data_IF_074412595367
#
_entry.id   IF_074412595367
#
_cell.length_a   1.000
_cell.length_b   1.000
_cell.length_c   1.000
_cell.angle_alpha   90.00
_cell.angle_beta   90.00
_cell.angle_gamma   90.00
#
_symmetry.space_group_name_H-M   'P 1'
#
loop_
_entity.id
_entity.type
_entity.pdbx_description
1 polymer ?
#
# COMPACT_ATOMS: atom_id res chain seq x y z
N UNK A 1 22.48 -29.41 -8.99
CA UNK A 1 23.17 -29.98 -8.06
C UNK A 1 24.49 -29.67 -8.31
N UNK A 2 25.40 -29.06 -7.78
CA UNK A 2 27.25 -29.66 -7.51
C UNK A 2 27.35 -27.84 -6.59
N UNK A 3 27.81 -28.80 -5.57
CA UNK A 3 28.63 -27.80 -4.30
C UNK A 3 29.96 -27.94 -4.71
N UNK A 4 30.59 -26.50 -4.79
CA UNK A 4 31.70 -26.44 -3.92
C UNK A 4 32.19 -24.89 -3.37
N UNK A 5 32.64 -25.07 -2.08
CA UNK A 5 32.79 -23.87 -1.37
C UNK A 5 34.67 -23.51 -1.07
N UNK A 6 34.65 -22.36 -0.25
CA UNK A 6 36.27 -21.82 0.57
C UNK A 6 36.66 -20.80 -0.55
N UNK A 7 37.10 -19.52 -0.07
CA UNK A 7 37.45 -18.99 0.77
C UNK A 7 37.30 -17.77 0.93
N UNK A 8 37.66 -16.94 2.12
CA UNK A 8 37.18 -15.39 2.49
C UNK A 8 38.03 -14.21 2.08
N UNK A 9 37.57 -13.03 1.78
CA UNK A 9 37.78 -11.82 1.80
C UNK A 9 37.54 -11.08 -0.01
N UNK A 10 37.20 -9.68 0.41
CA UNK A 10 36.28 -9.20 -0.57
C UNK A 10 36.51 -8.52 -1.72
N UNK A 11 35.87 -8.67 -2.67
CA UNK A 11 36.30 -7.70 -4.13
C UNK A 11 34.66 -7.47 -4.40
N UNK A 12 34.34 -5.96 -3.93
CA UNK A 12 33.36 -4.89 -4.46
C UNK A 12 34.01 -5.05 -5.97
N UNK A 13 33.22 -5.50 -6.93
CA UNK A 13 33.31 -5.05 -8.00
C UNK A 13 31.70 -4.85 -8.84
N UNK A 14 31.09 -3.65 -8.84
CA UNK A 14 30.26 -2.92 -9.53
C UNK A 14 29.71 -3.78 -10.17
N UNK A 15 28.17 -3.97 -9.60
CA UNK A 15 26.78 -3.87 -10.32
C UNK A 15 26.51 -2.51 -11.10
N UNK A 16 26.50 -2.03 -12.28
CA UNK A 16 26.34 -1.11 -13.18
C UNK A 16 24.92 -0.06 -12.73
N UNK A 17 25.17 0.89 -11.78
CA UNK A 17 24.87 2.22 -11.10
C UNK A 17 24.43 2.91 -13.02
N UNK A 18 23.68 3.10 -13.52
CA UNK A 18 22.93 4.14 -14.46
C UNK A 18 22.53 5.30 -13.50
N UNK A 19 23.00 6.07 -13.11
CA UNK A 19 22.93 7.13 -12.47
C UNK A 19 22.35 8.44 -13.60
N UNK A 20 21.60 8.73 -13.89
CA UNK A 20 21.13 9.55 -14.69
C UNK A 20 21.65 11.32 -14.39
N UNK A 21 23.30 11.48 -14.62
CA UNK A 21 23.28 13.16 -14.15
C UNK A 21 22.52 13.63 -15.40
N UNK A 22 21.35 14.61 -15.07
CA UNK A 22 21.10 15.64 -15.19
C UNK A 22 22.38 17.01 -15.17
N UNK A 23 22.96 17.28 -16.18
CA UNK A 23 24.36 18.04 -16.31
C UNK A 23 23.66 19.57 -17.22
N UNK A 24 23.76 20.36 -16.86
CA UNK A 24 23.76 21.65 -17.11
C UNK A 24 23.87 22.18 -18.34
N UNK A 25 22.77 22.73 -19.43
CA UNK A 25 23.59 23.97 -20.33
C UNK A 25 22.35 24.48 -20.59
N UNK A 26 23.09 25.61 -19.88
CA UNK A 26 22.10 26.95 -20.26
C UNK A 26 22.37 26.93 -22.00
N UNK A 27 21.00 27.23 -22.72
CA UNK A 27 21.21 28.42 -23.65
C UNK A 27 19.78 29.09 -23.65
N UNK A 28 20.36 30.68 -23.28
CA UNK A 28 18.77 31.52 -23.27
C UNK A 28 19.09 32.05 -25.05
N UNK A 29 17.66 31.87 -25.55
CA UNK A 29 17.57 32.77 -26.79
C UNK A 29 16.03 33.63 -26.77
N UNK A 30 15.61 34.57 -26.52
CA UNK A 30 14.76 35.62 -26.26
C UNK A 30 13.31 35.26 -27.52
N UNK A 31 12.10 35.39 -27.26
CA UNK A 31 11.32 35.37 -27.91
C UNK A 31 10.08 36.24 -27.50
N UNK A 32 10.21 37.47 -27.79
CA UNK A 32 9.43 38.46 -27.73
C UNK A 32 8.46 38.69 -28.82
N UNK A 33 7.51 38.32 -28.29
CA UNK A 33 6.23 38.64 -28.80
C UNK A 33 4.83 38.46 -28.13
N UNK A 34 4.68 40.22 -28.10
CA UNK A 34 3.56 40.94 -27.47
C UNK A 34 2.18 40.51 -27.81
N UNK A 35 0.80 40.06 -27.87
CA UNK A 35 0.10 39.77 -28.19
C UNK A 35 -1.30 40.52 -27.14
N UNK A 36 -2.07 41.97 -27.89
CA UNK A 36 -2.48 42.94 -27.11
C UNK A 36 -3.68 42.22 -26.83
N UNK A 37 -4.41 41.96 -25.24
CA UNK A 37 -5.55 42.09 -24.99
C UNK A 37 -6.82 42.90 -25.57
N UNK A 38 -8.04 42.75 -26.06
CA UNK A 38 -9.25 43.58 -26.24
C UNK A 38 -10.35 42.39 -26.24
N UNK A 39 -10.96 42.23 -25.36
CA UNK A 39 -12.55 42.46 -25.09
C UNK A 39 -13.38 42.22 -26.19
N UNK A 40 -13.38 41.00 -26.29
CA UNK A 40 -15.20 40.23 -26.63
C UNK A 40 -15.84 39.98 -25.62
N UNK A 41 -16.89 40.72 -25.35
CA UNK A 41 -18.02 40.35 -24.16
C UNK A 41 -19.12 39.72 -25.18
N UNK A 42 -19.00 38.94 -25.00
CA UNK A 42 -20.62 37.57 -25.31
C UNK A 42 -21.08 36.93 -24.74
N UNK A 43 -22.24 37.22 -23.77
CA UNK A 43 -23.66 36.65 -23.03
C UNK A 43 -23.59 35.43 -23.82
N UNK A 44 -23.57 34.31 -22.66
CA UNK A 44 -24.27 33.31 -22.78
C UNK A 44 -25.40 32.49 -21.87
N UNK A 45 -26.70 32.56 -22.13
CA UNK A 45 -27.63 32.84 -21.46
C UNK A 45 -27.78 31.33 -20.69
N UNK A 46 -28.19 31.83 -19.01
CA UNK A 46 -28.46 30.66 -18.09
C UNK A 46 -29.25 29.43 -18.54
N UNK A 47 -28.72 28.61 -18.67
CA UNK A 47 -29.57 26.89 -18.84
C UNK A 47 -29.49 26.75 -17.20
N UNK A 48 -30.76 26.88 -16.70
CA UNK A 48 -31.71 26.43 -15.56
C UNK A 48 -31.96 25.19 -16.28
N UNK A 49 -31.10 24.23 -15.97
CA UNK A 49 -32.33 22.61 -16.13
C UNK A 49 -32.57 22.35 -14.31
N UNK A 50 -33.54 22.30 -14.39
CA UNK A 50 -34.56 21.58 -13.22
C UNK A 50 -34.10 20.18 -13.07
N UNK A 51 -33.11 19.81 -11.90
CA UNK A 51 -33.32 18.19 -11.95
C UNK A 51 -34.38 17.86 -10.67
N UNK A 52 -35.54 17.10 -11.52
CA UNK A 52 -36.52 16.02 -11.64
C UNK A 52 -35.63 15.14 -10.59
N UNK A 53 -35.91 15.64 -9.23
CA UNK A 53 -35.60 14.46 -8.12
C UNK A 53 -36.94 13.28 -8.27
N UNK A 54 -36.70 11.79 -8.93
CA UNK A 54 -37.47 11.00 -9.39
C UNK A 54 -37.01 9.86 -7.79
N UNK A 55 -37.38 9.67 -7.06
CA UNK A 55 -37.32 8.70 -5.87
C UNK A 55 -36.80 7.07 -6.76
N UNK A 56 -35.74 6.63 -6.62
CA UNK A 56 -35.56 5.15 -7.02
C UNK A 56 -36.24 4.43 -5.77
N UNK A 57 -36.74 3.33 -6.00
CA UNK A 57 -37.71 3.02 -5.15
C UNK A 57 -36.45 1.44 -4.86
N UNK A 58 -35.88 1.79 -3.15
CA UNK A 58 -35.36 0.58 -2.67
C UNK A 58 -36.12 -0.79 -2.46
N UNK A 59 -35.63 -1.49 -3.32
CA UNK A 59 -35.94 -3.34 -3.42
C UNK A 59 -35.44 -3.46 -2.15
N UNK A 60 -36.32 -4.26 -1.91
CA UNK A 60 -36.21 -4.74 -0.88
C UNK A 60 -35.73 -6.78 -0.84
N UNK A 61 -35.04 -6.74 -0.27
CA UNK A 61 -34.08 -8.15 -0.48
C UNK A 61 -35.32 -9.61 -0.37
N UNK A 62 -34.71 -10.63 -1.30
CA UNK A 62 -35.83 -11.54 -1.11
C UNK A 62 -35.45 -12.98 -0.58
N UNK A 63 -36.22 -13.55 0.61
CA UNK A 63 -36.16 -14.46 1.39
C UNK A 63 -34.80 -15.24 0.59
N UNK A 64 -34.27 -15.91 1.35
CA UNK A 64 -32.77 -16.80 1.09
C UNK A 64 -33.47 -18.37 1.41
N UNK A 65 -34.19 -19.14 0.59
CA UNK A 65 -34.60 -20.21 0.63
C UNK A 65 -33.48 -21.14 1.48
N UNK A 66 -33.84 -21.86 2.62
CA UNK A 66 -33.02 -22.96 3.16
C UNK A 66 -32.71 -23.99 1.98
N UNK A 67 -30.86 -24.32 1.61
CA UNK A 67 -30.76 -25.68 0.63
C UNK A 67 -30.49 -26.56 1.75
N UNK A 68 -31.40 -27.70 1.09
CA UNK A 68 -31.14 -29.27 1.92
C UNK A 68 -29.98 -29.52 2.09
N UNK A 69 -29.78 -30.05 3.15
CA UNK A 69 -28.68 -31.28 3.15
C UNK A 69 -29.04 -32.23 2.10
N UNK A 70 -27.42 -32.29 2.01
CA UNK A 70 -27.14 -33.57 0.41
C UNK A 70 -26.61 -34.55 1.70
N UNK A 71 -27.64 -36.21 1.52
CA UNK A 71 -26.68 -36.75 1.87
C UNK A 71 -25.45 -37.53 1.40
N UNK A 72 -24.13 -38.23 2.32
CA UNK A 72 -23.43 -38.68 1.65
C UNK A 72 -23.30 -40.12 2.48
N UNK A 73 -24.03 -41.19 1.40
CA UNK A 73 -24.29 -42.64 1.55
C UNK A 73 -22.76 -43.40 1.42
N UNK A 74 -22.52 -44.44 2.39
CA UNK A 74 -22.00 -45.61 2.09
C UNK A 74 -20.45 -45.89 2.26
N UNK A 75 -19.97 -46.44 3.29
CA UNK A 75 -18.48 -46.94 3.07
C UNK A 75 -18.75 -47.85 4.35
N UNK A 76 -18.13 -49.24 3.94
CA UNK A 76 -18.25 -49.86 4.84
C UNK A 76 -17.27 -50.43 6.01
N UNK A 77 -17.41 -50.95 7.06
CA UNK A 77 -16.51 -51.07 8.41
C UNK A 77 -15.53 -51.97 7.83
N UNK A 78 -14.31 -52.44 8.27
CA UNK A 78 -13.50 -53.36 8.42
C UNK A 78 -13.93 -53.98 10.31
N UNK A 79 -13.58 -54.95 10.16
CA UNK A 79 -13.56 -55.42 11.85
C UNK A 79 -12.35 -55.65 12.37
N UNK A 80 -11.84 -54.93 13.47
CA UNK A 80 -10.78 -54.55 14.25
C UNK A 80 -10.98 -55.52 15.67
N UNK A 81 -10.34 -56.48 15.72
CA UNK A 81 -9.96 -57.53 16.93
C UNK A 81 -9.74 -56.88 17.58
N UNK A 82 -10.32 -57.27 19.08
CA UNK A 82 -10.35 -57.12 20.37
C UNK A 82 -9.14 -57.90 20.96
N UNK A 83 -8.13 -56.68 21.41
CA UNK A 83 -7.08 -57.65 22.71
C UNK A 83 -7.63 -57.11 23.68
N UNK A 84 -8.05 -58.24 24.40
CA UNK A 84 -8.14 -57.97 26.20
C UNK A 84 -6.85 -57.77 26.50
N UNK A 85 -6.04 -56.71 26.99
CA UNK A 85 -5.23 -56.77 28.24
C UNK A 85 -6.28 -56.22 29.44
N UNK A 86 -5.85 -57.87 30.69
CA UNK A 86 -6.33 -57.18 32.35
C UNK A 86 -5.06 -56.47 32.91
N UNK A 87 -5.22 -55.72 33.20
CA UNK A 87 -4.36 -55.19 34.77
C UNK A 87 -5.07 -54.42 35.55
N UNK A 88 -4.60 -54.38 36.55
CA UNK A 88 -5.32 -54.38 38.01
C UNK A 88 -5.75 -52.75 38.31
N UNK A 89 -7.11 -53.03 39.34
CA UNK A 89 -6.69 -52.21 40.46
C UNK A 89 -6.02 -51.49 40.98
N UNK A 90 -5.81 -50.49 41.43
CA UNK A 90 -5.86 -49.05 42.33
C UNK A 90 -6.20 -47.92 42.61
N UNK A 91 -7.26 -48.32 42.86
CA UNK A 91 -8.28 -47.31 43.47
C UNK A 91 -7.18 -46.05 44.91
N UNK A 92 -7.49 -45.36 43.97
CA UNK A 92 -6.49 -44.04 45.33
C UNK A 92 -5.62 -42.85 44.56
N UNK A 93 -7.01 -41.54 45.10
CA UNK A 93 -6.23 -40.36 45.52
C UNK A 93 -6.07 -39.76 44.28
N UNK A 94 -6.87 -39.33 43.15
CA UNK A 94 -6.55 -38.29 42.15
C UNK A 94 -7.86 -37.31 42.15
N UNK A 95 -8.83 -37.35 43.13
CA UNK A 95 -10.25 -36.70 43.23
C UNK A 95 -10.20 -35.45 43.82
N UNK A 96 -8.69 -34.81 44.16
CA UNK A 96 -9.00 -33.92 44.97
C UNK A 96 -7.87 -32.62 44.35
N UNK A 97 -7.74 -32.59 42.73
CA UNK A 97 -7.46 -31.82 42.49
C UNK A 97 -8.17 -31.01 40.89
N UNK A 98 -9.41 -30.77 41.12
CA UNK A 98 -10.53 -30.58 39.95
C UNK A 98 -11.48 -29.34 40.76
N UNK A 99 -11.67 -29.10 42.54
CA UNK A 99 -12.68 -28.39 43.58
C UNK A 99 -11.55 -27.05 42.72
N UNK A 100 -10.56 -26.66 42.45
CA UNK A 100 -9.98 -25.57 42.82
C UNK A 100 -9.24 -24.59 41.52
N UNK A 101 -10.63 -24.64 40.42
CA UNK A 101 -10.16 -23.50 39.68
C UNK A 101 -11.21 -23.80 38.43
N UNK A 102 -12.41 -22.71 39.34
CA UNK A 102 -13.26 -21.81 38.12
C UNK A 102 -12.87 -20.34 38.52
N UNK A 103 -11.59 -19.96 38.36
CA UNK A 103 -11.55 -18.51 38.94
C UNK A 103 -10.32 -18.48 37.39
N UNK A 104 -10.07 -18.95 36.72
CA UNK A 104 -9.42 -18.78 35.47
C UNK A 104 -9.98 -18.88 33.96
N UNK A 105 -11.12 -18.99 34.06
CA UNK A 105 -11.76 -19.47 32.49
C UNK A 105 -12.88 -17.97 31.96
N UNK A 106 -12.62 -16.76 32.48
CA UNK A 106 -13.19 -15.37 32.16
C UNK A 106 -12.04 -14.49 31.89
N UNK A 107 -10.64 -15.02 31.40
CA UNK A 107 -9.74 -13.82 31.08
C UNK A 107 -10.05 -13.77 29.63
N UNK A 108 -10.53 -14.40 28.79
CA UNK A 108 -9.84 -14.29 27.12
C UNK A 108 -10.88 -13.30 26.42
N UNK A 109 -11.89 -13.14 26.66
CA UNK A 109 -12.82 -12.08 25.55
C UNK A 109 -12.02 -10.43 25.80
N UNK A 110 -10.66 -10.55 25.22
CA UNK A 110 -10.45 -8.82 25.49
C UNK A 110 -11.59 -8.73 23.83
N UNK A 111 -12.47 -7.78 24.25
CA UNK A 111 -13.72 -7.05 23.24
C UNK A 111 -12.48 -6.22 22.16
N UNK A 112 -12.12 -6.96 21.42
CA UNK A 112 -11.57 -5.77 20.21
C UNK A 112 -12.42 -5.03 19.70
N UNK A 113 -12.25 -3.70 19.90
CA UNK A 113 -13.52 -2.29 19.72
C UNK A 113 -13.59 -2.66 18.21
N UNK A 114 -14.44 -2.33 18.13
CA UNK A 114 -15.44 -2.27 16.77
C UNK A 114 -14.67 -1.21 16.07
N UNK A 115 -14.08 -1.83 14.93
CA UNK A 115 -13.29 -0.60 13.92
C UNK A 115 -14.58 -0.56 12.88
N UNK A 116 -14.72 0.68 12.19
CA UNK A 116 -15.15 0.30 10.56
C UNK A 116 -14.65 0.73 9.58
N UNK A 117 -15.47 0.02 8.77
CA UNK A 117 -14.83 -0.10 7.81
C UNK A 117 -13.68 1.18 6.35
N UNK A 118 -14.07 2.29 7.11
CA UNK A 118 -13.03 3.45 6.78
C UNK A 118 -12.38 3.32 7.31
N UNK A 119 -11.98 2.97 8.65
CA UNK A 119 -10.70 3.01 9.67
C UNK A 119 -10.23 1.84 8.98
N UNK A 120 -10.37 0.34 8.72
CA UNK A 120 -9.58 -0.53 8.59
C UNK A 120 -8.95 0.16 7.12
N UNK A 121 -9.86 0.34 6.25
CA UNK A 121 -9.25 1.41 4.84
C UNK A 121 -8.36 1.94 4.98
N UNK A 122 -8.60 2.31 6.11
CA UNK A 122 -7.59 3.97 6.10
C UNK A 122 -6.70 3.44 7.32
N UNK A 123 -6.21 2.50 7.78
CA UNK A 123 -4.93 2.28 8.72
C UNK A 123 -3.78 2.22 7.91
N UNK A 124 -2.79 2.65 9.12
CA UNK A 124 -1.15 2.85 8.64
C UNK A 124 -1.25 3.24 7.31
N UNK A 125 -1.89 4.54 6.61
CA UNK A 125 -1.67 4.95 5.77
C UNK A 125 -2.02 6.60 5.77
N UNK A 126 -1.26 7.71 4.90
CA UNK A 126 -1.79 9.37 5.41
C UNK A 126 -2.69 9.39 4.61
N UNK A 127 -3.91 9.41 4.47
CA UNK A 127 -4.66 10.01 3.06
C UNK A 127 -4.39 11.37 2.82
N UNK A 128 -4.51 11.40 1.07
CA UNK A 128 -4.04 12.70 0.93
C UNK A 128 -5.39 14.22 1.12
N UNK A 129 -4.58 14.73 1.71
CA UNK A 129 -5.81 15.93 1.25
C UNK A 129 -5.94 17.45 0.09
N UNK A 130 -4.81 16.96 -0.70
CA UNK A 130 -5.24 18.06 -1.84
C UNK A 130 -4.38 17.29 -3.37
N UNK A 131 -5.20 17.56 -4.28
CA UNK A 131 -5.25 16.71 -5.60
C UNK A 131 -4.05 16.47 -5.82
N UNK A 132 -2.98 17.39 -5.64
CA UNK A 132 -1.54 17.61 -6.46
C UNK A 132 0.00 16.53 -4.99
N UNK A 133 -0.81 16.24 -4.13
CA UNK A 133 0.38 16.24 -2.94
C UNK A 133 0.50 14.77 -2.34
N UNK A 134 -0.44 13.90 -3.88
CA UNK A 134 0.02 12.30 -3.61
C UNK A 134 1.14 11.45 -3.05
N UNK A 135 2.01 12.55 -3.72
CA UNK A 135 3.49 12.02 -3.84
C UNK A 135 4.21 12.39 -2.18
N UNK A 136 3.71 13.81 -1.64
CA UNK A 136 3.62 13.75 -0.22
C UNK A 136 3.23 12.56 0.66
N UNK A 137 2.00 12.47 0.17
CA UNK A 137 1.14 11.58 1.31
C UNK A 137 1.90 10.34 1.20
N UNK A 138 1.98 9.26 0.09
CA UNK A 138 2.85 8.00 -0.15
C UNK A 138 4.56 8.32 1.00
N UNK A 139 5.33 9.66 0.71
CA UNK A 139 6.06 9.85 1.48
C UNK A 139 6.37 9.63 2.88
N UNK A 140 5.05 10.66 3.02
CA UNK A 140 4.57 10.43 4.78
C UNK A 140 4.69 9.17 5.16
N UNK A 141 3.25 8.63 4.34
CA UNK A 141 3.21 7.32 4.86
C UNK A 141 4.23 6.48 5.40
N UNK A 142 5.10 6.18 4.47
CA UNK A 142 6.36 5.79 4.39
C UNK A 142 7.58 5.68 5.45
N UNK A 143 7.75 7.16 6.02
CA UNK A 143 8.24 7.98 6.79
C UNK A 143 8.20 7.73 8.20
N UNK A 144 6.29 7.81 8.28
CA UNK A 144 6.12 7.59 9.85
C UNK A 144 5.47 6.03 10.35
N UNK A 145 5.35 5.13 9.19
CA UNK A 145 4.74 3.95 9.19
C UNK A 145 5.86 2.86 8.67
N UNK A 146 6.92 3.10 8.46
CA UNK A 146 7.96 2.12 7.80
C UNK A 146 9.25 2.55 8.76
N UNK A 147 9.94 3.80 8.93
CA UNK A 147 10.49 4.11 9.38
C UNK A 147 10.95 4.93 10.61
N UNK A 148 9.15 5.32 11.02
CA UNK A 148 9.45 5.59 12.70
C UNK A 148 9.92 7.47 12.57
N UNK A 149 9.61 7.45 11.38
CA UNK A 149 9.94 9.29 11.17
C UNK A 149 8.58 10.00 11.39
N UNK A 150 7.75 10.55 12.53
CA UNK A 150 6.24 11.06 12.44
C UNK A 150 6.41 12.32 11.32
N UNK A 151 6.02 12.08 10.37
CA UNK A 151 5.68 13.43 10.09
C UNK A 151 4.03 13.47 8.94
N UNK A 152 3.58 14.73 9.16
CA UNK A 152 2.21 15.08 8.37
C UNK A 152 2.71 15.21 6.15
N UNK A 153 1.41 15.00 5.47
CA UNK A 153 1.34 15.14 4.21
C UNK A 153 1.85 17.01 3.93
N UNK A 154 1.56 17.91 5.15
CA UNK A 154 1.46 19.20 4.70
C UNK A 154 3.08 19.42 5.15
N UNK A 155 3.47 18.89 5.66
CA UNK A 155 5.15 19.06 6.29
C UNK A 155 6.25 18.85 5.34
N UNK A 156 5.78 17.95 4.40
CA UNK A 156 6.28 16.99 3.32
C UNK A 156 6.00 17.86 2.36
N UNK A 157 5.04 18.15 1.89
CA UNK A 157 4.38 19.12 0.54
C UNK A 157 5.00 20.69 1.01
N UNK A 158 5.29 20.58 1.99
CA UNK A 158 5.61 22.29 2.28
C UNK A 158 7.87 22.42 2.18
N UNK A 159 8.23 21.12 2.25
CA UNK A 159 9.46 21.20 2.56
C UNK A 159 9.82 20.91 0.54
N UNK A 160 9.19 20.06 0.34
CA UNK A 160 9.23 19.94 -1.55
C UNK A 160 9.09 20.80 -2.27
N UNK A 161 8.43 21.78 -1.83
CA UNK A 161 7.94 23.26 -2.42
C UNK A 161 9.03 24.31 -2.16
N UNK A 162 9.71 24.40 -0.82
CA UNK A 162 10.96 24.95 -1.06
C UNK A 162 12.35 25.20 -2.00
N UNK A 163 12.11 23.35 -2.76
CA UNK A 163 13.10 22.94 -3.26
C UNK A 163 12.61 23.38 -5.16
N UNK A 164 11.46 22.78 -4.86
CA UNK A 164 10.52 23.18 -6.23
C UNK A 164 9.58 24.23 -6.38
N UNK A 165 10.10 24.70 -7.62
CA UNK A 165 8.23 25.69 -7.98
C UNK A 165 7.39 25.74 -8.34
N UNK A 166 6.23 25.80 -7.38
CA UNK A 166 4.94 25.37 -7.08
C UNK A 166 4.15 25.35 -8.89
N UNK A 167 4.77 26.15 -9.83
CA UNK A 167 4.34 26.28 -10.87
C UNK A 167 4.96 24.93 -11.69
N UNK A 168 5.75 24.41 -11.54
CA UNK A 168 6.11 23.17 -12.45
C UNK A 168 5.35 21.93 -11.76
N UNK A 169 5.26 21.75 -10.31
CA UNK A 169 4.31 20.82 -9.25
C UNK A 169 2.93 20.57 -10.04
N UNK A 170 2.50 22.13 -10.23
CA UNK A 170 0.66 22.35 -11.06
C UNK A 170 0.95 21.68 -12.59
N UNK A 171 2.00 22.15 -12.93
CA UNK A 171 1.88 21.83 -14.57
C UNK A 171 2.01 20.17 -14.64
N UNK A 172 3.03 20.14 -13.86
CA UNK A 172 2.97 18.05 -13.62
C UNK A 172 1.89 17.41 -13.43
N UNK A 173 0.94 18.14 -12.40
CA UNK A 173 -0.27 17.60 -11.63
C UNK A 173 -0.10 16.98 -10.30
N UNK A 174 1.27 17.04 -9.68
CA UNK A 174 1.87 16.82 -8.34
C UNK A 174 3.28 16.82 -8.40
N UNK A 175 4.09 16.57 -7.43
CA UNK A 175 5.09 16.17 -7.20
C UNK A 175 6.06 14.90 -7.82
N UNK A 176 7.39 15.11 -8.01
CA UNK A 176 7.90 14.02 -8.93
C UNK A 176 8.79 13.13 -7.62
N UNK A 177 9.28 12.15 -7.98
CA UNK A 177 10.41 10.99 -7.90
C UNK A 177 11.72 11.97 -7.15
N UNK A 178 12.44 12.91 -7.72
CA UNK A 178 13.05 13.74 -7.88
C UNK A 178 13.18 14.92 -6.57
N UNK A 179 11.89 15.30 -6.06
CA UNK A 179 11.44 16.04 -5.51
C UNK A 179 11.47 15.32 -4.06
N UNK A 180 10.77 13.84 -4.04
CA UNK A 180 10.72 12.92 -2.97
C UNK A 180 12.26 12.98 -2.43
N UNK A 181 13.27 12.55 -3.32
CA UNK A 181 14.20 11.57 -2.97
C UNK A 181 15.16 13.50 -2.34
N UNK A 182 15.21 14.40 -3.21
CA UNK A 182 15.73 15.85 -2.29
C UNK A 182 15.04 15.57 -0.83
N UNK A 183 14.07 15.97 -0.97
CA UNK A 183 13.17 16.11 0.89
C UNK A 183 13.75 14.61 1.34
N UNK A 184 14.17 13.37 1.02
CA UNK A 184 14.24 12.31 1.81
C UNK A 184 15.65 12.39 2.58
N UNK A 185 16.54 12.75 1.58
CA UNK A 185 18.29 13.41 1.67
C UNK A 185 18.24 14.46 2.47
N UNK A 186 17.00 15.85 2.78
CA UNK A 186 17.29 16.51 3.31
C UNK A 186 17.23 16.51 5.12
N UNK A 187 16.23 15.18 5.32
CA UNK A 187 15.90 14.81 6.84
C UNK A 187 16.67 13.79 6.59
N UNK A 188 18.16 13.32 5.89
CA UNK A 188 19.14 12.21 6.33
C UNK A 188 18.85 10.61 5.46
N UNK A 189 17.59 10.89 5.08
CA UNK A 189 17.19 9.42 4.28
C UNK A 189 17.95 9.04 3.19
N UNK A 190 18.93 8.00 2.96
CA UNK A 190 18.37 7.48 1.72
C UNK A 190 17.59 7.09 0.80
N UNK A 191 17.45 7.15 -0.53
CA UNK A 191 16.37 6.66 -1.58
C UNK A 191 17.03 6.75 -2.68
N UNK A 192 16.78 5.65 -3.20
CA UNK A 192 16.30 5.26 -4.84
C UNK A 192 16.11 4.57 -5.78
N UNK A 193 15.67 5.40 -6.82
CA UNK A 193 14.46 5.18 -7.92
C UNK A 193 15.31 3.99 -8.36
N UNK A 194 14.27 2.96 -9.45
CA UNK A 194 14.53 2.05 -10.23
C UNK A 194 13.55 2.23 -11.12
N UNK A 195 13.87 1.76 -12.22
CA UNK A 195 13.06 1.41 -13.72
C UNK A 195 13.54 -0.26 -14.04
N UNK A 196 12.37 -0.58 -15.34
CA UNK A 196 12.46 -1.47 -15.71
C UNK A 196 12.41 -3.13 -14.68
N UNK A 197 11.61 -2.53 -13.64
CA UNK A 197 11.37 -3.70 -12.81
C UNK A 197 10.11 -4.78 -13.03
N UNK A 198 10.68 -5.77 -12.99
CA UNK A 198 9.39 -7.12 -13.20
C UNK A 198 8.46 -6.82 -11.20
N UNK A 199 7.29 -8.34 -11.38
CA UNK A 199 6.91 -7.64 -10.25
C UNK A 199 7.96 -8.52 -9.41
N UNK A 200 8.82 -9.52 -9.79
CA UNK A 200 9.44 -10.21 -8.81
C UNK A 200 10.61 -9.35 -8.30
N UNK A 201 11.44 -8.22 -8.86
CA UNK A 201 12.05 -7.39 -8.20
C UNK A 201 11.13 -6.40 -7.14
N UNK A 202 9.87 -6.09 -7.52
CA UNK A 202 9.06 -5.10 -7.04
C UNK A 202 8.79 -5.77 -5.99
N UNK A 203 8.18 -7.61 -5.61
CA UNK A 203 7.88 -8.03 -4.25
C UNK A 203 9.49 -8.13 -3.73
N UNK A 204 10.76 -8.18 -3.84
CA UNK A 204 11.85 -8.50 -2.93
C UNK A 204 11.89 -6.86 -2.47
N UNK A 205 11.52 -5.77 -2.69
CA UNK A 205 12.23 -4.14 -2.96
C UNK A 205 10.64 -3.68 -1.46
N UNK A 206 9.52 -4.43 -1.06
CA UNK A 206 8.50 -4.04 -0.42
C UNK A 206 9.21 -3.10 0.79
N UNK A 207 8.36 -2.10 1.39
CA UNK A 207 7.49 -1.22 1.34
C UNK A 207 8.16 -0.55 0.49
N UNK A 208 7.24 -0.07 -0.65
CA UNK A 208 7.99 0.59 -1.96
C UNK A 208 6.76 1.88 -2.42
N UNK A 209 7.23 2.87 -3.06
CA UNK A 209 6.41 3.61 -3.38
C UNK A 209 6.56 3.49 -5.77
N UNK A 210 5.63 3.56 -5.93
CA UNK A 210 5.34 3.22 -7.23
C UNK A 210 4.45 4.45 -7.84
N UNK A 211 4.72 4.43 -9.10
CA UNK A 211 3.61 5.36 -10.10
C UNK A 211 2.71 4.48 -10.45
N UNK A 212 2.18 4.74 -10.29
CA UNK A 212 0.59 3.77 -11.65
C UNK A 212 -0.41 4.91 -12.23
N UNK A 213 -1.19 4.26 -13.46
CA UNK A 213 -1.96 5.16 -14.03
C UNK A 213 -3.49 4.67 -13.76
N UNK A 214 -4.11 5.59 -12.54
CA UNK A 214 -5.07 5.57 -12.20
C UNK A 214 -6.30 6.09 -12.51
N UNK A 215 -7.34 5.74 -13.20
CA UNK A 215 -8.62 5.86 -14.17
C UNK A 215 -7.85 7.06 -14.97
N UNK A 216 -6.97 7.10 -15.78
CA UNK A 216 -6.46 7.80 -16.78
C UNK A 216 -5.40 9.00 -16.16
N UNK A 217 -4.91 9.25 -15.26
CA UNK A 217 -4.43 10.31 -14.26
C UNK A 217 -2.91 9.22 -13.71
N UNK A 218 -1.79 9.99 -13.67
CA UNK A 218 -0.73 9.70 -12.92
C UNK A 218 -0.65 9.62 -11.38
N UNK A 219 -0.40 8.65 -10.74
CA UNK A 219 -0.61 8.65 -8.52
C UNK A 219 0.29 7.88 -8.62
N UNK A 220 0.81 8.28 -7.32
CA UNK A 220 1.51 7.53 -6.42
C UNK A 220 0.90 7.10 -5.54
N UNK A 221 1.32 5.19 -5.26
CA UNK A 221 0.61 4.61 -4.45
C UNK A 221 1.98 3.70 -3.51
N UNK A 222 1.92 3.29 -2.65
CA UNK A 222 2.38 2.40 -1.72
C UNK A 222 2.12 0.78 -1.79
N UNK A 223 3.32 0.24 -2.32
CA UNK A 223 2.97 -1.53 -2.31
C UNK A 223 3.65 -1.93 -1.68
N UNK A 224 3.00 -2.73 -0.57
CA UNK A 224 2.93 -3.38 0.54
C UNK A 224 3.17 -4.75 1.06
N UNK A 225 3.03 -5.37 -0.66
CA UNK A 225 3.09 -6.98 -0.40
C UNK A 225 2.86 -7.26 -1.85
N UNK A 226 3.17 -8.41 -2.51
CA UNK A 226 3.12 -8.82 -3.68
C UNK A 226 2.76 -10.36 -3.37
N UNK A 227 1.64 -10.85 -3.23
CA UNK A 227 1.37 -11.67 -2.95
C UNK A 227 1.37 -13.22 -4.63
N UNK A 228 0.66 -14.17 -4.45
CA UNK A 228 1.05 -15.12 -5.85
C UNK A 228 0.38 -14.49 -6.65
N UNK A 229 -0.78 -14.20 -6.71
CA UNK A 229 -1.99 -13.55 -7.19
C UNK A 229 -2.51 -12.06 -7.37
N UNK A 230 -2.16 -11.47 -6.10
CA UNK A 230 -2.50 -10.07 -5.58
C UNK A 230 -1.21 -9.31 -5.18
N UNK A 231 -1.78 -7.83 -5.50
CA UNK A 231 -0.19 -6.61 -5.07
C UNK A 231 -1.47 -5.80 -3.79
N UNK A 232 -0.87 -6.17 -2.61
CA UNK A 232 -1.65 -4.98 -1.71
C UNK A 232 -1.09 -4.05 -2.00
N UNK A 233 -1.67 -2.13 -1.85
CA UNK A 233 -1.86 -1.43 -2.07
C UNK A 233 -2.22 -0.67 -1.04
N UNK A 234 -1.33 0.35 -0.70
CA UNK A 234 -1.95 1.82 0.21
C UNK A 234 -1.52 2.95 -1.02
N UNK A 235 -3.23 3.25 -1.14
CA UNK A 235 -3.41 4.27 -1.86
C UNK A 235 -3.86 5.94 -1.05
N UNK A 236 -2.87 6.73 -1.00
CA UNK A 236 -3.14 8.12 -0.25
C UNK A 236 -4.79 8.34 -0.66
N UNK A 237 -4.74 8.45 -2.22
CA UNK A 237 -6.80 9.22 -2.42
C UNK A 237 -7.67 8.13 -2.19
N UNK A 238 -7.70 6.32 -1.69
CA UNK A 238 -8.31 5.62 -1.35
C UNK A 238 -8.49 4.77 -0.09
N UNK A 239 -6.76 4.68 0.42
CA UNK A 239 -6.68 4.10 1.33
C UNK A 239 -6.25 2.32 0.57
N UNK A 240 -6.41 1.26 2.06
CA UNK A 240 -5.47 0.39 1.18
C UNK A 240 -6.36 -0.76 0.41
N UNK A 241 -6.12 -1.19 -0.47
CA UNK A 241 -6.80 -2.44 -0.83
C UNK A 241 -5.97 -3.45 -1.97
N UNK A 242 -6.36 -4.84 -2.16
CA UNK A 242 -5.64 -5.52 -2.96
C UNK A 242 -6.06 -5.41 -4.35
N UNK A 243 -5.44 -5.77 -5.57
CA UNK A 243 -5.35 -5.68 -6.53
C UNK A 243 -4.52 -7.08 -7.61
N UNK A 244 -5.32 -7.58 -8.41
CA UNK A 244 -4.91 -8.65 -8.81
C UNK A 244 -2.96 -8.40 -9.68
N UNK A 245 -2.34 -9.42 -10.33
CA UNK A 245 -0.94 -8.66 -10.49
C UNK A 245 -0.83 -8.58 -12.02
N UNK A 246 -2.02 -9.32 -12.81
CA UNK A 246 -2.27 -8.51 -14.11
C UNK A 246 -2.82 -7.10 -14.38
N UNK A 247 -3.68 -6.74 -13.34
CA UNK A 247 -4.06 -5.78 -13.53
C UNK A 247 -3.33 -4.32 -12.84
N UNK A 248 -2.31 -4.83 -12.23
CA UNK A 248 -1.19 -3.85 -11.53
C UNK A 248 -0.50 -3.56 -12.48
N UNK A 249 0.11 -4.74 -13.14
CA UNK A 249 1.22 -4.56 -14.34
C UNK A 249 0.79 -3.88 -15.13
N UNK A 250 -0.51 -3.84 -15.97
CA UNK A 250 -1.35 -3.42 -16.80
C UNK A 250 -1.67 -1.64 -16.52
N UNK A 251 -1.11 -1.69 -15.66
CA UNK A 251 -0.98 0.33 -14.67
C UNK A 251 0.11 0.65 -13.97
N UNK A 252 1.16 -0.22 -14.33
CA UNK A 252 2.56 0.27 -13.70
C UNK A 252 3.65 -0.02 -14.66
N UNK A 253 4.34 1.15 -14.59
CA UNK A 253 5.33 1.39 -15.76
C UNK A 253 6.84 0.71 -15.37
N UNK A 254 6.72 -0.01 -14.50
CA UNK A 254 8.21 -0.97 -13.96
C UNK A 254 8.94 0.01 -13.36
N UNK A 255 8.35 1.25 -12.59
CA UNK A 255 9.28 2.00 -12.03
C UNK A 255 9.21 1.97 -10.19
N UNK A 256 9.96 1.83 -9.71
CA UNK A 256 9.81 1.93 -7.79
C UNK A 256 10.70 2.78 -6.98
N UNK A 257 9.97 3.47 -6.48
CA UNK A 257 11.24 4.46 -5.24
C UNK A 257 11.43 4.12 -3.93
N UNK A 258 12.35 3.52 -4.07
CA UNK A 258 12.71 2.98 -2.23
C UNK A 258 13.51 4.26 -1.14
N UNK A 259 12.86 4.16 0.26
CA UNK A 259 13.29 5.19 1.30
C UNK A 259 14.31 3.65 1.79
N UNK A 260 15.86 4.03 2.09
CA UNK A 260 16.91 3.61 2.79
C UNK A 260 16.69 3.69 4.03
N UNK A 261 17.96 3.99 4.54
CA UNK A 261 17.83 4.08 5.80
C UNK A 261 18.59 5.35 6.40
N UNK A 262 18.41 5.50 7.69
CA UNK A 262 18.56 7.44 7.79
C UNK A 262 19.84 7.62 8.20
N UNK A 263 20.65 7.95 7.44
CA UNK A 263 22.14 8.05 8.00
C UNK A 263 22.23 9.59 9.38
N UNK A 264 23.25 8.31 10.06
CA UNK A 264 23.09 9.17 11.75
C UNK A 264 22.59 8.82 12.53
N UNK A 265 21.31 7.95 12.38
CA UNK A 265 20.87 7.20 13.36
C UNK A 265 21.64 5.88 13.89
N UNK A 266 22.08 6.04 14.73
CA UNK A 266 22.82 4.62 15.64
C UNK A 266 22.13 4.13 17.21
#
# INVERSE_FOLDING_TARGET
MRLIRLLAEPIFRANRKREITVGAMVRTEPILAAVPARRLLRRFPALTRSVSTRSIPIQRPRPVDKMATKDYGGGSPHPFTFSTMHAPRRLGACIALIVMSPLFTNLAHAERPVRSLLEQRQENIIIQRWDNSCAAAVLATILTYDKGYPVTEEQVARAMLQQTDPLRVRHRGGFSLLDMKRYAAQIGFESDGYADMSLTDLAAQVPIIVPVRARGYNHFVVVRQVDENEVHIADPGFGNYRMTKSRFSANWPGIGFQVGQRMGAQ
#
